data_IF_191443088400
#
_entry.id   IF_191443088400
#
_cell.length_a   1.000
_cell.length_b   1.000
_cell.length_c   1.000
_cell.angle_alpha   90.00
_cell.angle_beta   90.00
_cell.angle_gamma   90.00
#
_symmetry.space_group_name_H-M   'P 1'
#
loop_
_entity.id
_entity.type
_entity.pdbx_description
1 polymer ?
#
# COMPACT_ATOMS: atom_id res chain seq x y z
N UNK A 1 -16.06 25.53 5.17
CA UNK A 1 -15.84 25.62 3.33
C UNK A 1 -14.82 24.86 2.92
N UNK A 2 -14.83 24.39 2.40
CA UNK A 2 -13.49 23.09 1.64
C UNK A 2 -12.72 24.54 1.11
N UNK A 3 -11.44 24.37 0.63
CA UNK A 3 -10.58 25.10 -0.23
C UNK A 3 -11.02 24.84 -1.50
N UNK A 4 -11.00 25.55 -2.86
CA UNK A 4 -11.42 25.22 -4.08
C UNK A 4 -9.71 24.83 -4.41
N UNK A 5 -10.19 23.72 -5.12
CA UNK A 5 -9.10 22.60 -5.64
C UNK A 5 -8.27 23.28 -6.95
N UNK A 6 -7.02 23.77 -6.64
CA UNK A 6 -6.41 23.99 -7.91
C UNK A 6 -6.47 23.39 -9.00
N UNK A 7 -6.21 22.37 -9.14
CA UNK A 7 -6.24 21.40 -9.90
C UNK A 7 -7.05 20.10 -9.92
N UNK A 8 -8.45 20.84 -10.52
CA UNK A 8 -9.33 19.47 -10.16
C UNK A 8 -9.22 19.24 -11.80
N UNK A 9 -9.31 17.84 -11.95
CA UNK A 9 -9.27 17.41 -13.56
C UNK A 9 -10.97 16.98 -13.91
N UNK A 10 -11.41 17.10 -14.81
CA UNK A 10 -13.04 17.26 -15.23
C UNK A 10 -13.46 15.56 -14.45
N UNK A 11 -14.67 15.45 -13.56
CA UNK A 11 -15.33 14.12 -13.12
C UNK A 11 -14.56 13.55 -12.11
N UNK A 12 -13.25 14.33 -11.07
CA UNK A 12 -12.62 14.10 -9.63
C UNK A 12 -13.96 13.98 -8.89
N UNK A 13 -14.90 15.27 -8.74
CA UNK A 13 -16.13 15.36 -7.35
C UNK A 13 -16.54 14.21 -7.57
N UNK A 14 -17.43 14.14 -8.79
CA UNK A 14 -18.07 12.70 -9.38
C UNK A 14 -17.35 11.30 -8.68
N UNK A 15 -15.93 11.48 -9.11
CA UNK A 15 -15.33 9.91 -8.53
C UNK A 15 -15.46 10.15 -7.21
N UNK A 16 -15.12 10.54 -6.87
CA UNK A 16 -15.19 10.83 -4.87
C UNK A 16 -16.28 10.64 -4.12
N UNK A 17 -17.08 11.39 -5.04
CA UNK A 17 -18.97 10.72 -4.64
C UNK A 17 -18.95 9.49 -4.91
N UNK A 18 -18.97 8.89 -6.00
CA UNK A 18 -18.49 7.19 -6.25
C UNK A 18 -18.05 6.40 -4.89
N UNK A 19 -16.72 6.75 -4.80
CA UNK A 19 -15.84 6.59 -3.60
C UNK A 19 -16.49 6.55 -2.38
N UNK A 20 -17.24 7.51 -1.83
CA UNK A 20 -17.98 7.59 -0.42
C UNK A 20 -19.42 6.73 -0.74
N UNK A 21 -20.08 6.55 -1.99
CA UNK A 21 -20.89 5.56 -2.23
C UNK A 21 -20.38 3.92 -1.77
N UNK A 22 -19.18 3.60 -2.40
CA UNK A 22 -18.16 2.22 -2.37
C UNK A 22 -18.21 2.13 -0.94
N UNK A 23 -17.42 2.73 -0.31
CA UNK A 23 -16.83 2.67 0.44
C UNK A 23 -17.61 1.94 1.62
N UNK A 24 -18.68 2.29 2.06
CA UNK A 24 -19.59 1.79 2.85
C UNK A 24 -20.23 0.15 2.47
N UNK A 25 -20.77 -0.17 1.70
CA UNK A 25 -20.92 -0.99 0.88
C UNK A 25 -19.77 -2.05 1.16
N UNK A 26 -18.28 -2.19 1.16
CA UNK A 26 -17.19 -2.58 1.60
C UNK A 26 -17.01 -2.81 2.95
N UNK A 27 -16.82 -1.88 3.48
CA UNK A 27 -17.52 -1.91 5.26
C UNK A 27 -18.49 -3.21 5.81
N UNK A 28 -19.79 -3.20 5.29
CA UNK A 28 -20.55 -3.75 5.57
C UNK A 28 -20.81 -5.22 5.22
N UNK A 29 -19.89 -5.83 3.73
CA UNK A 29 -19.71 -6.33 3.47
C UNK A 29 -18.44 -7.36 3.57
N UNK A 30 -17.47 -6.49 4.79
CA UNK A 30 -16.64 -7.22 5.65
C UNK A 30 -16.89 -7.49 7.13
N UNK A 31 -17.90 -6.84 7.58
CA UNK A 31 -18.87 -7.21 8.50
C UNK A 31 -17.88 -6.05 9.90
N UNK A 32 -17.66 -4.61 9.11
CA UNK A 32 -16.62 -4.18 10.68
C UNK A 32 -17.26 -2.36 10.15
N UNK A 33 -17.20 -2.23 11.63
CA UNK A 33 -17.06 -0.83 11.77
C UNK A 33 -16.22 -0.45 12.51
N UNK A 34 -15.97 1.21 11.91
CA UNK A 34 -14.53 1.83 12.78
C UNK A 34 -14.84 2.13 14.21
N UNK A 35 -13.54 1.74 15.16
CA UNK A 35 -13.84 2.42 16.44
C UNK A 35 -14.49 3.82 16.37
N UNK A 36 -14.81 4.01 17.04
CA UNK A 36 -15.15 5.97 17.98
C UNK A 36 -13.99 6.64 17.44
N UNK A 37 -12.93 6.55 17.54
CA UNK A 37 -11.63 7.61 17.12
C UNK A 37 -11.25 6.92 16.40
N UNK A 38 -11.18 6.49 14.55
CA UNK A 38 -10.19 5.48 14.28
C UNK A 38 -8.74 6.23 14.12
N UNK A 39 -7.32 5.48 13.90
CA UNK A 39 -6.04 6.09 13.11
C UNK A 39 -6.20 5.61 11.54
N UNK A 40 -6.11 6.56 10.68
CA UNK A 40 -5.81 6.43 9.60
C UNK A 40 -5.13 6.37 8.56
N UNK A 41 -4.59 5.67 7.50
CA UNK A 41 -3.63 5.73 6.71
C UNK A 41 -4.04 5.43 5.52
N UNK A 42 -3.25 6.73 4.64
CA UNK A 42 -3.60 6.89 3.03
C UNK A 42 -2.19 6.63 2.70
N UNK A 43 -1.82 5.64 1.68
CA UNK A 43 -0.71 4.91 1.02
C UNK A 43 -0.73 5.34 -0.62
N UNK A 44 0.22 6.06 -1.07
CA UNK A 44 0.04 6.81 -2.15
C UNK A 44 -0.46 7.46 -2.45
N UNK A 45 -1.02 8.24 -1.54
CA UNK A 45 -2.74 9.13 -1.56
C UNK A 45 -2.87 10.45 -2.37
N UNK A 46 -1.46 10.61 -3.14
CA UNK A 46 -1.28 11.78 -4.38
C UNK A 46 -1.48 12.76 -3.77
N UNK A 47 -2.58 13.86 -4.35
CA UNK A 47 -3.20 15.01 -3.76
C UNK A 47 -4.44 14.92 -2.86
N UNK A 48 -4.45 13.52 -2.00
CA UNK A 48 -5.38 13.26 -0.99
C UNK A 48 -6.50 13.94 -1.16
N UNK A 49 -7.08 13.44 -2.82
CA UNK A 49 -8.44 14.06 -2.79
C UNK A 49 -9.32 12.92 -2.26
N UNK A 50 -9.02 12.09 -2.05
CA UNK A 50 -10.38 11.37 -1.21
C UNK A 50 -10.32 11.62 0.60
N UNK A 51 -9.29 12.33 0.98
CA UNK A 51 -9.61 12.30 2.40
C UNK A 51 -10.68 13.02 3.49
N UNK A 52 -11.18 13.80 2.36
CA UNK A 52 -12.50 13.71 2.87
C UNK A 52 -13.72 13.06 2.89
N UNK A 53 -13.70 11.93 1.60
CA UNK A 53 -14.73 10.40 2.22
C UNK A 53 -14.37 9.75 3.01
N UNK A 54 -12.96 9.52 3.18
CA UNK A 54 -12.18 8.50 4.05
C UNK A 54 -12.62 9.18 5.53
N UNK A 55 -12.84 10.51 5.92
CA UNK A 55 -13.32 10.95 7.22
C UNK A 55 -14.60 10.93 7.17
N UNK A 56 -15.43 11.28 6.53
CA UNK A 56 -16.86 11.10 6.22
C UNK A 56 -17.24 9.92 6.85
N UNK A 57 -16.54 8.86 6.04
CA UNK A 57 -17.21 7.20 6.11
C UNK A 57 -16.50 6.96 7.32
N UNK A 58 -15.18 6.57 8.56
CA UNK A 58 -14.88 6.24 9.01
C UNK A 58 -14.90 6.65 10.12
N UNK A 59 -15.01 8.35 10.22
CA UNK A 59 -15.45 8.98 11.48
C UNK A 59 -16.31 9.71 11.59
N UNK A 60 -17.74 9.53 11.32
CA UNK A 60 -18.79 9.86 10.81
C UNK A 60 -19.32 10.92 11.84
N UNK A 61 -18.94 10.57 13.47
CA UNK A 61 -18.98 11.76 14.47
C UNK A 61 -17.57 12.84 14.13
N UNK A 62 -16.95 12.96 13.47
CA UNK A 62 -15.75 13.58 13.62
C UNK A 62 -14.95 13.65 14.29
N UNK A 63 -14.59 12.33 15.28
CA UNK A 63 -13.85 11.93 15.95
C UNK A 63 -12.50 10.86 16.02
N UNK A 64 -12.14 11.15 14.24
CA UNK A 64 -10.73 10.75 13.65
C UNK A 64 -9.47 10.92 14.72
N UNK A 65 -8.89 10.04 15.59
CA UNK A 65 -7.84 10.65 15.93
C UNK A 65 -6.98 10.81 15.32
N UNK A 66 -6.59 10.06 14.41
CA UNK A 66 -4.84 10.85 13.52
C UNK A 66 -5.79 10.18 11.82
N UNK A 67 -5.11 11.11 11.17
CA UNK A 67 -5.07 10.85 10.20
C UNK A 67 -3.66 11.45 9.28
N UNK A 68 -3.17 10.28 8.16
CA UNK A 68 -1.89 10.21 7.95
C UNK A 68 -1.59 9.76 6.52
N UNK A 69 -1.47 11.22 5.61
CA UNK A 69 -1.06 10.83 3.84
C UNK A 69 0.24 10.45 3.61
N UNK A 70 0.32 9.26 3.11
CA UNK A 70 1.64 9.52 2.65
C UNK A 70 2.07 9.24 0.63
N UNK A 71 2.70 9.68 0.29
CA UNK A 71 2.93 9.93 -1.73
C UNK A 71 4.60 10.29 -1.50
N UNK A 72 4.88 9.23 -2.49
CA UNK A 72 6.66 9.96 -2.74
C UNK A 72 6.62 11.35 -3.44
N UNK A 73 5.46 11.75 -4.00
CA UNK A 73 5.99 13.11 -5.16
C UNK A 73 5.52 14.16 -4.01
N UNK A 74 6.60 15.13 -3.87
CA UNK A 74 6.59 16.51 -3.22
C UNK A 74 5.69 17.31 -3.37
N UNK A 75 4.72 17.79 -4.92
CA UNK A 75 4.33 18.44 -5.41
C UNK A 75 3.11 18.38 -4.79
N UNK A 76 2.49 16.90 -4.97
CA UNK A 76 1.26 15.97 -4.46
C UNK A 76 0.79 16.79 -3.18
N UNK A 77 1.91 16.03 -2.32
CA UNK A 77 2.05 16.84 -0.64
C UNK A 77 1.89 17.90 -0.07
N UNK A 78 2.21 18.85 -0.99
CA UNK A 78 2.50 20.06 -0.77
C UNK A 78 0.57 20.82 -1.20
N UNK A 79 0.15 20.31 -2.29
CA UNK A 79 -1.16 20.34 -2.38
C UNK A 79 -1.97 19.96 -1.64
N UNK A 80 -1.70 18.40 -0.74
CA UNK A 80 -2.51 17.78 0.17
C UNK A 80 -2.61 18.57 1.31
N UNK A 81 -1.57 19.44 1.76
CA UNK A 81 -0.77 19.93 3.42
C UNK A 81 -2.09 21.58 2.83
N UNK A 82 -2.14 21.98 1.66
CA UNK A 82 -2.74 23.53 1.37
C UNK A 82 -4.06 23.35 1.55
N UNK A 83 -4.77 21.92 0.98
CA UNK A 83 -5.93 21.89 1.35
C UNK A 83 -6.36 21.28 2.57
N UNK A 84 -5.57 20.52 3.29
CA UNK A 84 -6.12 19.97 4.58
C UNK A 84 -4.67 20.62 5.67
N UNK A 85 -4.98 21.95 6.13
CA UNK A 85 -4.52 22.33 7.02
C UNK A 85 -4.09 21.98 8.50
N UNK A 86 -2.82 21.34 9.31
CA UNK A 86 -3.24 21.29 10.00
C UNK A 86 -3.87 21.67 11.43
N UNK A 87 -4.87 22.32 11.54
CA UNK A 87 -5.23 23.14 12.03
C UNK A 87 -6.50 22.33 12.87
N UNK A 88 -6.34 21.56 14.44
CA UNK A 88 -7.79 21.08 14.91
C UNK A 88 -9.04 21.50 14.35
N UNK A 89 -9.57 20.66 13.41
CA UNK A 89 -11.16 20.84 12.99
C UNK A 89 -11.79 20.88 13.96
N UNK A 90 -12.85 22.19 14.49
CA UNK A 90 -13.34 22.38 16.17
C UNK A 90 -14.27 20.81 16.28
N UNK A 91 -14.90 21.10 17.61
CA UNK A 91 -15.64 20.11 18.70
C UNK A 91 -16.36 19.20 17.45
N UNK A 92 -15.34 17.79 17.80
CA UNK A 92 -15.98 16.77 16.96
C UNK A 92 -15.07 16.74 15.68
N UNK A 93 -13.85 17.17 15.39
CA UNK A 93 -13.15 17.19 14.17
C UNK A 93 -12.21 16.36 14.12
N UNK A 94 -11.25 15.90 13.18
CA UNK A 94 -10.12 14.82 13.05
C UNK A 94 -8.98 15.08 13.98
N UNK A 95 -8.28 15.23 15.21
CA UNK A 95 -7.59 15.47 16.33
C UNK A 95 -6.25 15.55 15.43
N UNK A 96 -5.52 15.29 14.28
CA UNK A 96 -4.55 15.78 13.98
C UNK A 96 -4.39 14.73 11.91
N UNK A 97 -4.71 15.64 11.34
CA UNK A 97 -4.00 15.38 10.01
C UNK A 97 -3.06 15.83 9.50
N UNK A 98 -2.00 14.73 8.85
CA UNK A 98 -0.47 14.92 8.90
C UNK A 98 -0.18 14.40 7.07
N UNK A 99 0.56 15.00 6.16
CA UNK A 99 0.89 14.64 5.19
C UNK A 99 2.24 14.63 4.88
N UNK A 100 3.11 13.51 4.78
CA UNK A 100 4.51 12.83 4.70
C UNK A 100 4.78 12.77 3.43
N UNK A 101 5.69 13.59 2.73
CA UNK A 101 6.62 13.01 1.29
C UNK A 101 7.31 11.23 1.76
N UNK A 102 7.60 10.75 1.33
CA UNK A 102 8.32 9.41 1.04
C UNK A 102 7.56 8.14 0.78
N UNK A 103 9.06 7.63 0.48
CA UNK A 103 8.14 6.00 -0.61
C UNK A 103 7.78 5.14 0.69
N UNK A 104 6.93 5.10 0.47
CA UNK A 104 5.89 4.10 1.57
C UNK A 104 6.64 2.80 1.69
N UNK A 105 7.10 1.80 0.49
CA UNK A 105 7.88 1.01 0.57
C UNK A 105 9.38 0.72 0.97
N UNK A 106 10.14 1.64 1.67
CA UNK A 106 11.08 1.68 2.63
C UNK A 106 11.34 2.07 3.56
N UNK A 107 11.64 1.29 4.40
CA UNK A 107 12.02 1.87 5.95
C UNK A 107 12.52 3.39 6.05
N UNK A 108 12.70 3.86 7.11
CA UNK A 108 13.06 4.88 7.48
C UNK A 108 12.74 6.40 6.43
N UNK A 109 12.14 6.16 5.40
CA UNK A 109 11.74 7.50 4.57
C UNK A 109 10.44 8.04 5.04
N UNK A 110 9.54 7.30 5.88
CA UNK A 110 8.50 7.81 6.40
C UNK A 110 8.32 7.90 7.58
N UNK A 111 9.46 7.64 8.66
CA UNK A 111 9.44 7.80 9.67
C UNK A 111 8.83 6.25 10.27
N UNK A 112 8.84 6.17 11.84
CA UNK A 112 8.53 4.93 12.57
C UNK A 112 6.57 5.34 12.06
N UNK A 113 5.80 4.29 11.20
CA UNK A 113 4.37 4.16 11.59
C UNK A 113 3.75 3.62 12.95
N UNK A 114 2.73 4.38 13.22
CA UNK A 114 1.87 3.91 13.98
C UNK A 114 0.59 2.84 14.04
N UNK A 115 0.42 2.69 14.91
CA UNK A 115 -0.59 1.18 14.51
C UNK A 115 -2.13 1.80 14.24
N UNK A 116 -2.64 1.43 12.95
CA UNK A 116 -3.81 1.87 12.06
C UNK A 116 -4.71 0.89 12.09
N UNK A 117 -6.46 1.73 12.89
CA UNK A 117 -7.60 1.23 12.44
C UNK A 117 -8.08 1.07 11.20
N UNK A 118 -7.28 1.46 10.02
CA UNK A 118 -7.93 1.72 8.79
C UNK A 118 -6.57 1.90 7.63
N UNK A 119 -6.05 1.21 7.23
CA UNK A 119 -5.48 1.92 6.14
C UNK A 119 -6.02 1.92 4.14
N UNK A 120 -5.89 2.67 3.68
CA UNK A 120 -6.35 2.67 2.36
C UNK A 120 -5.52 2.78 1.26
N UNK A 121 -5.44 2.32 0.36
CA UNK A 121 -4.41 2.50 -0.97
C UNK A 121 -4.93 2.34 -2.26
N UNK A 122 -5.42 3.75 -2.86
CA UNK A 122 -6.46 3.82 -4.22
C UNK A 122 -5.69 3.67 -5.14
N UNK A 123 -5.74 3.08 -6.54
CA UNK A 123 -5.22 2.66 -7.60
C UNK A 123 -3.81 2.58 -7.42
N UNK A 124 -3.00 1.57 -7.22
CA UNK A 124 -2.24 1.04 -7.61
C UNK A 124 -1.60 0.49 -8.55
N UNK A 125 -0.48 0.40 -9.14
CA UNK A 125 0.14 0.26 -10.42
C UNK A 125 1.03 -1.06 -10.27
N UNK A 126 0.64 -2.10 -9.86
CA UNK A 126 1.00 -3.34 -9.47
C UNK A 126 2.02 -3.59 -10.22
N UNK A 127 1.39 -4.11 -11.72
CA UNK A 127 2.14 -4.28 -13.22
C UNK A 127 3.79 -3.70 -13.29
N UNK A 128 3.64 -2.21 -12.62
CA UNK A 128 5.06 -1.71 -12.74
C UNK A 128 5.84 -2.21 -12.13
N UNK A 129 5.81 -1.92 -10.86
CA UNK A 129 6.78 -2.14 -10.00
C UNK A 129 6.43 -2.94 -8.90
N UNK A 130 6.19 -4.31 -8.93
CA UNK A 130 5.32 -5.57 -7.99
C UNK A 130 5.95 -5.67 -6.80
N UNK A 131 7.52 -5.42 -6.80
CA UNK A 131 8.53 -5.80 -5.66
C UNK A 131 8.27 -4.56 -4.43
N UNK A 132 8.13 -3.31 -5.07
CA UNK A 132 7.60 -2.39 -4.67
C UNK A 132 6.46 -1.78 -3.77
N UNK A 133 5.05 -2.23 -4.25
CA UNK A 133 3.98 -2.73 -3.99
C UNK A 133 3.97 -3.93 -3.32
N UNK A 134 4.98 -5.13 -3.33
CA UNK A 134 4.91 -5.84 -2.18
C UNK A 134 5.42 -5.48 -0.93
N UNK A 135 6.81 -4.31 -1.42
CA UNK A 135 7.02 -4.36 0.37
C UNK A 135 6.30 -3.42 0.88
N UNK A 136 5.14 -2.00 0.14
CA UNK A 136 4.28 -1.37 0.65
C UNK A 136 3.16 -2.16 1.68
N UNK A 137 2.95 -3.40 0.78
CA UNK A 137 2.10 -4.01 1.32
C UNK A 137 2.22 -4.87 2.62
N UNK A 138 3.47 -4.97 2.50
CA UNK A 138 3.79 -5.85 3.55
C UNK A 138 3.79 -4.94 5.06
N UNK A 139 4.90 -3.35 4.92
CA UNK A 139 4.65 -2.49 5.78
C UNK A 139 3.14 -1.91 5.46
N UNK A 140 2.32 -1.86 5.38
CA UNK A 140 1.12 -1.68 5.30
C UNK A 140 0.43 -2.37 6.65
N UNK A 141 0.70 -4.34 6.24
CA UNK A 141 -0.07 -5.02 7.47
C UNK A 141 0.62 -5.69 8.41
N UNK A 142 1.97 -4.83 8.37
CA UNK A 142 2.81 -4.55 9.35
C UNK A 142 1.91 -3.39 10.58
N UNK A 143 1.67 -2.45 9.81
CA UNK A 143 1.20 -1.19 10.59
C UNK A 143 -0.33 -1.01 11.19
N UNK A 144 -0.83 -2.23 10.58
CA UNK A 144 -2.60 -2.63 10.44
C UNK A 144 -2.50 -3.11 12.25
N UNK A 145 -3.71 -2.64 12.87
CA UNK A 145 -3.89 -3.13 14.14
C UNK A 145 -4.60 -4.39 14.54
N UNK A 146 -4.69 -5.35 14.76
CA UNK A 146 -5.49 -6.20 15.56
C UNK A 146 -7.07 -5.63 15.13
N UNK A 147 -7.82 -6.68 14.58
CA UNK A 147 -9.03 -5.78 14.02
C UNK A 147 -9.38 -4.52 13.03
N UNK A 148 -8.41 -4.48 13.17
CA UNK A 148 -8.02 -3.12 11.75
C UNK A 148 -8.43 -3.75 10.31
N UNK A 149 -8.50 -2.84 9.36
CA UNK A 149 -8.79 -3.08 7.89
C UNK A 149 -7.67 -2.77 6.39
N UNK A 150 -7.29 -3.52 5.68
CA UNK A 150 -6.57 -3.12 4.64
C UNK A 150 -7.55 -2.86 3.69
N UNK A 151 -7.73 -1.61 3.12
CA UNK A 151 -8.38 -1.37 1.87
C UNK A 151 -8.03 -0.94 0.32
N UNK A 152 -8.18 -1.93 -0.75
CA UNK A 152 -7.65 -1.29 -1.96
C UNK A 152 -8.79 -0.85 -3.05
N UNK A 153 -8.42 -0.12 -3.61
CA UNK A 153 -9.03 0.06 -4.77
C UNK A 153 -8.23 -0.22 -6.39
N UNK A 154 -8.97 -0.45 -7.44
CA UNK A 154 -8.06 -0.90 -8.69
C UNK A 154 -8.31 -0.28 -9.93
N UNK A 155 -7.93 0.46 -10.82
CA UNK A 155 -8.50 0.85 -12.22
C UNK A 155 -8.60 -0.44 -13.13
N UNK A 156 -8.02 -1.86 -12.75
CA UNK A 156 -7.89 -2.63 -14.25
C UNK A 156 -8.43 -3.98 -13.00
N UNK A 157 -8.83 -4.96 -13.67
CA UNK A 157 -9.41 -6.53 -13.26
C UNK A 157 -7.76 -6.65 -12.29
N UNK A 158 -7.34 -6.62 -13.73
CA UNK A 158 -5.80 -7.78 -13.68
C UNK A 158 -5.01 -7.43 -12.49
N UNK A 159 -5.18 -5.82 -12.37
CA UNK A 159 -4.16 -4.96 -11.34
C UNK A 159 -4.71 -5.52 -9.95
N UNK A 160 -6.40 -5.69 -9.77
CA UNK A 160 -6.85 -5.93 -8.81
C UNK A 160 -6.17 -7.36 -8.18
N UNK A 161 -6.26 -8.35 -9.37
CA UNK A 161 -5.97 -9.90 -9.16
C UNK A 161 -5.12 -9.94 -8.47
N UNK A 162 -3.59 -9.35 -9.11
CA UNK A 162 -2.21 -9.26 -8.96
C UNK A 162 -2.01 -8.59 -7.23
N UNK A 163 -2.51 -7.49 -6.68
CA UNK A 163 -2.77 -6.90 -5.55
C UNK A 163 -2.88 -7.86 -4.30
N UNK A 164 -4.62 -8.25 -4.98
CA UNK A 164 -4.71 -9.26 -4.08
C UNK A 164 -4.42 -10.36 -3.75
N UNK A 165 -3.62 -11.06 -4.64
CA UNK A 165 -2.59 -12.35 -4.76
C UNK A 165 -1.85 -12.25 -3.56
N UNK A 166 -0.47 -11.00 -4.04
CA UNK A 166 -0.27 -10.55 -2.94
C UNK A 166 -0.36 -10.45 -1.67
N UNK A 167 -1.73 -9.58 -1.32
CA UNK A 167 -1.80 -9.92 -0.01
C UNK A 167 -1.98 -10.26 0.07
N UNK A 168 -2.43 -12.01 -0.10
CA UNK A 168 -2.97 -12.84 0.35
C UNK A 168 -1.73 -13.92 0.46
N UNK A 169 -0.72 -13.67 0.20
CA UNK A 169 0.75 -14.69 -0.05
C UNK A 169 1.20 -13.95 0.88
N UNK A 170 0.91 -12.29 1.27
CA UNK A 170 1.59 -11.87 3.05
C UNK A 170 0.50 -12.53 3.93
N UNK A 171 -0.39 -13.06 3.91
CA UNK A 171 -1.02 -13.90 5.26
C UNK A 171 -2.43 -13.29 5.20
N UNK A 172 -2.58 -12.05 4.49
CA UNK A 172 -3.72 -11.16 4.78
C UNK A 172 -4.69 -11.95 4.56
N UNK A 173 -6.08 -12.49 5.53
CA UNK A 173 -7.13 -12.84 4.89
C UNK A 173 -8.13 -11.27 3.80
N UNK A 174 -8.98 -11.80 2.51
CA UNK A 174 -9.97 -10.85 1.73
C UNK A 174 -10.96 -11.58 2.97
N UNK A 175 -11.77 -10.32 3.23
CA UNK A 175 -13.38 -10.36 4.03
C UNK A 175 -14.26 -9.11 3.30
N UNK A 176 -13.68 -9.03 2.28
CA UNK A 176 -14.55 -8.13 1.23
C UNK A 176 -14.05 -8.23 -0.32
N UNK A 177 -14.65 -8.43 -1.12
CA UNK A 177 -14.19 -8.02 -2.23
C UNK A 177 -15.73 -7.90 -3.28
N UNK A 178 -15.73 -6.59 -3.89
CA UNK A 178 -17.07 -5.93 -4.47
C UNK A 178 -16.42 -5.01 -5.79
N UNK A 179 -16.90 -5.63 -7.36
CA UNK A 179 -16.96 -4.82 -8.30
C UNK A 179 -18.06 -3.61 -7.77
N UNK A 180 -17.30 -2.32 -8.56
CA UNK A 180 -17.80 -1.25 -8.70
C UNK A 180 -18.82 -1.04 -9.37
N UNK A 181 -20.11 -0.81 -9.54
CA UNK A 181 -21.24 -1.14 -11.09
C UNK A 181 -21.15 0.08 -11.14
N UNK A 182 -20.77 1.45 -10.59
CA UNK A 182 -20.98 2.66 -10.98
C UNK A 182 -19.34 3.19 -11.71
N UNK A 183 -18.90 2.42 -11.42
CA UNK A 183 -16.95 2.72 -11.92
C UNK A 183 -17.14 3.64 -12.98
N UNK A 184 -16.46 4.86 -13.19
CA UNK A 184 -16.09 5.60 -14.53
C UNK A 184 -15.78 5.18 -15.75
N UNK A 185 -15.62 4.75 -16.48
CA UNK A 185 -14.92 4.21 -17.56
C UNK A 185 -13.55 5.14 -18.08
N UNK A 186 -12.47 5.55 -18.09
CA UNK A 186 -11.53 5.87 -18.53
C UNK A 186 -11.15 5.56 -20.10
N UNK A 187 -10.96 6.97 -21.20
CA UNK A 187 -10.68 6.46 -22.44
C UNK A 187 -9.23 6.19 -22.89
N UNK A 188 -8.33 6.84 -22.00
CA UNK A 188 -6.74 6.49 -22.03
C UNK A 188 -5.88 5.37 -22.31
N UNK A 189 -7.05 4.73 -21.40
CA UNK A 189 -6.61 2.90 -21.85
C UNK A 189 -7.88 1.85 -21.89
N UNK A 190 -7.91 1.05 -22.46
CA UNK A 190 -8.80 -0.22 -22.67
C UNK A 190 -8.97 -1.19 -21.56
N UNK A 191 -10.15 -0.94 -20.81
CA UNK A 191 -10.69 -1.90 -19.51
C UNK A 191 -10.51 -0.69 -18.40
N UNK A 192 -9.94 -0.02 -18.51
CA UNK A 192 -9.52 1.20 -17.11
C UNK A 192 -10.88 1.92 -17.02
N UNK A 193 -10.96 2.09 -15.27
CA UNK A 193 -12.33 2.58 -14.62
C UNK A 193 -11.50 2.93 -13.39
N UNK A 194 -12.16 3.76 -12.71
CA UNK A 194 -12.46 4.37 -11.84
C UNK A 194 -12.58 3.72 -10.40
N UNK A 195 -11.48 3.54 -9.27
CA UNK A 195 -12.23 2.73 -8.36
C UNK A 195 -13.00 0.91 -9.03
N UNK A 196 -12.96 0.41 -10.18
CA UNK A 196 -13.42 -0.30 -10.89
C UNK A 196 -13.87 -1.46 -9.52
N UNK A 197 -12.73 -1.99 -8.67
CA UNK A 197 -13.39 -2.63 -7.48
C UNK A 197 -12.69 -2.38 -6.37
N UNK A 198 -13.18 -2.97 -5.02
CA UNK A 198 -12.69 -2.14 -3.43
C UNK A 198 -12.64 -3.88 -3.06
N UNK A 199 -11.45 -4.21 -2.41
CA UNK A 199 -11.16 -4.96 -1.70
C UNK A 199 -10.72 -4.65 -0.15
N UNK A 200 -10.77 -5.77 1.02
CA UNK A 200 -11.21 -5.49 2.36
C UNK A 200 -10.14 -6.55 2.69
N UNK A 201 -9.08 -6.49 3.30
CA UNK A 201 -8.61 -7.38 4.21
C UNK A 201 -8.41 -7.41 5.65
N UNK A 202 -7.87 -8.26 6.43
CA UNK A 202 -7.48 -8.35 7.90
C UNK A 202 -6.29 -9.21 8.00
N UNK A 203 -5.84 -9.03 8.64
CA UNK A 203 -4.60 -10.08 9.26
C UNK A 203 -5.46 -10.97 10.62
N UNK A 204 -5.24 -12.27 10.16
CA UNK A 204 -5.60 -13.13 11.01
C UNK A 204 -5.41 -13.10 12.39
N UNK A 205 -6.57 -13.13 13.37
CA UNK A 205 -6.03 -13.13 15.18
C UNK A 205 -5.13 -13.65 15.59
N UNK A 206 -4.62 -15.14 14.83
CA UNK A 206 -3.62 -16.22 15.00
C UNK A 206 -2.71 -16.23 14.16
N UNK A 207 -2.70 -15.20 13.77
CA UNK A 207 -1.38 -15.28 12.41
C UNK A 207 0.10 -15.12 12.67
N UNK A 208 0.72 -15.23 12.56
CA UNK A 208 2.00 -14.88 12.62
C UNK A 208 2.24 -13.39 12.24
N UNK A 209 2.38 -12.50 13.66
CA UNK A 209 2.72 -11.07 13.02
C UNK A 209 3.96 -10.96 12.06
N UNK A 210 4.00 -10.43 11.07
CA UNK A 210 4.73 -10.35 9.68
C UNK A 210 5.65 -9.19 10.79
N UNK A 211 7.39 -9.81 10.75
CA UNK A 211 8.60 -8.93 11.61
C UNK A 211 8.45 -7.64 10.60
N UNK A 212 8.82 -6.60 11.65
CA UNK A 212 9.00 -5.04 10.49
C UNK A 212 10.23 -5.66 9.60
N UNK A 213 10.22 -5.03 8.68
CA UNK A 213 10.88 -5.06 7.57
C UNK A 213 12.35 -4.36 8.54
N UNK A 214 13.72 -5.13 8.27
CA UNK A 214 14.85 -4.54 8.66
C UNK A 214 15.17 -5.24 10.01
N UNK A 215 14.52 -5.63 10.90
CA UNK A 215 14.78 -6.88 11.81
C UNK A 215 15.70 -7.67 11.24
N UNK A 216 17.04 -8.34 12.17
CA UNK A 216 17.60 -8.57 12.43
C UNK A 216 16.89 -10.63 11.76
N UNK A 217 17.14 -11.64 10.89
CA UNK A 217 16.54 -12.64 11.31
C UNK A 217 16.40 -12.97 12.72
N UNK A 218 15.46 -13.56 13.02
CA UNK A 218 15.68 -14.55 14.68
C UNK A 218 16.23 -15.46 14.65
N UNK A 219 17.33 -15.47 15.00
CA UNK A 219 18.62 -16.64 15.57
C UNK A 219 17.47 -18.48 15.65
N UNK A 220 17.05 -18.69 14.66
CA UNK A 220 16.15 -19.83 14.70
C UNK A 220 17.12 -20.72 15.61
N UNK A 221 16.43 -21.50 16.45
CA UNK A 221 18.14 -22.13 17.34
C UNK A 221 18.29 -23.06 15.99
N UNK A 222 19.95 -22.69 16.45
CA UNK A 222 20.95 -23.56 15.71
C UNK A 222 20.69 -25.01 16.84
N UNK A 223 20.26 -26.10 16.70
CA UNK A 223 20.47 -27.05 17.33
C UNK A 223 22.01 -27.28 16.41
N UNK A 224 22.97 -27.69 17.35
CA UNK A 224 24.16 -28.26 17.04
C UNK A 224 24.21 -28.95 16.44
N UNK A 225 24.02 -29.35 15.17
CA UNK A 225 24.56 -31.00 14.98
C UNK A 225 26.07 -31.41 16.12
N UNK A 226 25.64 -32.71 16.39
CA UNK A 226 26.87 -33.26 17.15
C UNK A 226 28.12 -33.68 16.14
N UNK A 227 29.10 -33.28 17.07
CA UNK A 227 30.64 -33.74 16.12
C UNK A 227 30.71 -35.43 15.84
N UNK A 228 30.07 -35.92 14.59
CA UNK A 228 31.17 -36.77 13.17
C UNK A 228 31.99 -37.43 14.02
N UNK A 229 31.96 -38.23 14.06
CA UNK A 229 33.46 -38.81 14.50
C UNK A 229 34.69 -39.26 12.74
N UNK A 230 35.84 -38.80 12.89
CA UNK A 230 36.73 -38.72 12.25
C UNK A 230 36.56 -40.14 11.09
N UNK A 231 36.13 -40.34 9.81
CA UNK A 231 36.44 -41.75 9.18
C UNK A 231 37.83 -41.34 8.34
N UNK A 232 38.54 -41.89 8.59
CA UNK A 232 39.64 -42.29 8.39
C UNK A 232 39.82 -43.21 6.96
N UNK A 233 40.22 -42.78 5.95
CA UNK A 233 41.02 -43.21 4.79
C UNK A 233 40.50 -42.66 3.37
N UNK A 234 41.41 -42.31 2.14
CA UNK A 234 42.81 -42.77 1.61
C UNK A 234 41.94 -42.82 0.50
N UNK A 235 42.17 -42.19 -0.99
CA UNK A 235 42.50 -42.41 -1.70
C UNK A 235 42.48 -40.87 -2.90
N UNK A 236 44.18 -40.73 -2.89
CA UNK A 236 44.55 -39.36 -4.23
C UNK A 236 44.19 -39.33 -5.40
N UNK A 237 44.17 -38.79 -6.11
CA UNK A 237 44.19 -37.80 -7.47
C UNK A 237 43.22 -38.13 -8.54
N UNK A 238 43.44 -37.83 -9.75
CA UNK A 238 44.51 -36.59 -10.23
C UNK A 238 43.57 -35.27 -10.35
N UNK A 239 44.81 -34.25 -10.91
CA UNK A 239 44.79 -32.95 -11.69
C UNK A 239 44.34 -32.67 -12.69
N UNK A 240 43.22 -32.08 -13.17
CA UNK A 240 43.03 -31.34 -14.23
C UNK A 240 43.08 -29.93 -14.39
N UNK A 241 44.21 -29.32 -15.85
CA UNK A 241 44.56 -28.17 -15.23
C UNK A 241 43.13 -26.78 -16.12
N UNK A 242 43.99 -25.65 -16.34
CA UNK A 242 42.85 -24.21 -16.28
C UNK A 242 42.54 -24.58 -17.57
N UNK A 243 41.25 -24.17 -17.61
CA UNK A 243 40.82 -23.33 -19.15
C UNK A 243 40.64 -21.98 -18.53
N UNK A 244 40.71 -20.61 -19.67
CA UNK A 244 40.94 -19.48 -19.84
C UNK A 244 39.32 -18.83 -20.34
N UNK A 245 39.00 -17.80 -20.17
CA UNK A 245 37.73 -17.23 -20.68
C UNK A 245 37.73 -17.34 -21.61
N UNK A 246 36.26 -16.89 -22.07
CA UNK A 246 36.37 -16.60 -23.75
C UNK A 246 35.16 -14.93 -22.80
N UNK A 247 35.76 -13.84 -23.59
CA UNK A 247 35.03 -12.50 -24.22
C UNK A 247 33.80 -12.52 -24.80
N UNK A 248 32.46 -12.01 -24.09
CA UNK A 248 31.20 -11.69 -24.81
C UNK A 248 30.45 -10.52 -24.34
N UNK A 249 30.92 -10.16 -25.33
CA UNK A 249 30.69 -8.34 -25.53
C UNK A 249 29.22 -8.06 -25.03
N UNK A 250 28.85 -7.40 -23.94
CA UNK A 250 27.42 -6.57 -23.83
C UNK A 250 27.21 -5.19 -24.75
N UNK A 251 26.11 -5.70 -25.34
CA UNK A 251 25.73 -4.25 -25.98
C UNK A 251 24.72 -3.34 -25.03
N UNK A 252 25.23 -2.17 -24.63
CA UNK A 252 24.52 -1.10 -24.14
C UNK A 252 23.05 -1.16 -24.67
N UNK A 253 22.21 -1.02 -23.90
CA UNK A 253 20.73 -0.28 -24.99
C UNK A 253 20.21 0.93 -23.71
N UNK A 254 20.78 2.26 -24.23
CA UNK A 254 20.15 3.46 -23.75
C UNK A 254 18.75 3.29 -24.16
N UNK A 255 17.40 3.77 -23.41
CA UNK A 255 16.16 4.19 -23.92
C UNK A 255 15.80 5.33 -22.72
N UNK A 256 15.94 6.36 -22.79
CA UNK A 256 15.37 7.32 -22.29
C UNK A 256 14.08 6.90 -22.91
N UNK A 257 13.07 7.48 -22.11
CA UNK A 257 11.54 8.11 -22.27
C UNK A 257 10.69 8.34 -21.21
N UNK A 258 11.09 9.47 -20.87
CA UNK A 258 10.36 10.59 -20.89
C UNK A 258 9.24 10.61 -21.23
N UNK A 259 7.67 9.80 -20.72
CA UNK A 259 6.21 10.68 -20.73
C UNK A 259 5.74 10.58 -19.93
N UNK A 260 5.53 11.97 -19.98
CA UNK A 260 4.55 12.74 -20.75
C UNK A 260 2.81 12.76 -19.46
N UNK A 261 3.26 13.34 -18.89
CA UNK A 261 1.60 14.90 -18.90
C UNK A 261 0.87 14.37 -19.85
N UNK A 262 -0.21 14.19 -19.14
CA UNK A 262 -1.54 14.02 -20.20
C UNK A 262 -2.76 13.90 -19.14
N UNK A 263 -3.44 14.91 -19.06
CA UNK A 263 -4.76 15.49 -18.86
C UNK A 263 -5.37 14.77 -17.56
#
# INVERSE_FOLDING_TARGET
>A
MRPAIPFSYPGIDADIARLGSLLPLGLRAAEWAPPAAPAILNLACGRADETGVLLDVLAPLGAARFYLGIDLRDPEIAEARARWPAAPMGPGGVAEIEFRVGDASKPGTTGLLPDFDFIFVRHQNFWHEPEAWNRLYRRALTALKPGGRLAITSYFEREHELARACLLQLGAAAVADLPHPQSRRLTDAPGKSVDRRLALFRLPEDGPRLAPIGSPPTAAHRTTPEPSRPISSGRALPRAGPAQPESGASPRMSALHTVGQLG
#
